data_IF_142354236853
#
_entry.id   IF_142354236853
#
_cell.length_a   1.000
_cell.length_b   1.000
_cell.length_c   1.000
_cell.angle_alpha   90.00
_cell.angle_beta   90.00
_cell.angle_gamma   90.00
#
_symmetry.space_group_name_H-M   'P 1'
#
loop_
_entity.id
_entity.type
_entity.pdbx_description
1 polymer ?
#
# COMPACT_ATOMS: atom_id res chain seq x y z
N UNK A 1 -27.86 32.39 16.82
CA UNK A 1 -27.31 31.50 18.02
C UNK A 1 -26.46 30.34 17.45
N UNK A 2 -24.82 30.31 17.54
CA UNK A 2 -24.32 29.64 17.00
C UNK A 2 -23.95 28.80 18.45
N UNK A 3 -24.15 27.39 18.11
CA UNK A 3 -23.97 26.42 19.46
C UNK A 3 -21.97 26.53 19.91
N UNK A 4 -21.46 26.58 20.78
CA UNK A 4 -20.39 26.71 20.94
C UNK A 4 -20.11 24.67 20.96
N UNK A 5 -18.97 24.55 19.59
CA UNK A 5 -17.94 23.73 19.18
C UNK A 5 -17.75 23.18 20.69
N UNK A 6 -17.65 21.85 21.50
CA UNK A 6 -16.87 21.42 22.55
C UNK A 6 -16.19 20.85 22.21
N UNK A 7 -14.76 21.17 22.85
CA UNK A 7 -13.45 20.77 22.12
C UNK A 7 -13.37 19.40 23.30
N UNK A 8 -13.28 18.04 22.67
CA UNK A 8 -13.04 17.17 23.30
C UNK A 8 -11.69 17.33 23.48
N UNK A 9 -10.94 16.90 24.55
CA UNK A 9 -9.95 16.22 24.28
C UNK A 9 -9.24 14.90 23.89
N UNK A 10 -9.84 14.69 22.82
CA UNK A 10 -9.20 13.15 22.49
C UNK A 10 -7.62 12.70 22.94
N UNK A 11 -7.16 12.19 24.13
CA UNK A 11 -5.70 11.70 24.18
C UNK A 11 -5.12 11.04 22.91
N UNK A 12 -4.91 11.84 22.16
CA UNK A 12 -4.23 10.78 21.03
C UNK A 12 -2.91 10.72 21.29
N UNK A 13 -2.94 8.96 21.45
CA UNK A 13 -1.80 8.08 21.29
C UNK A 13 -1.16 8.37 20.02
N UNK A 14 0.32 8.58 20.40
CA UNK A 14 1.48 8.41 19.02
C UNK A 14 1.79 7.15 18.88
N UNK A 15 1.72 6.89 17.62
CA UNK A 15 2.25 5.02 17.09
C UNK A 15 3.15 4.79 16.45
N UNK A 16 4.33 4.48 16.86
CA UNK A 16 5.00 4.26 15.71
C UNK A 16 4.79 2.85 15.25
N UNK A 17 4.62 3.17 13.52
CA UNK A 17 4.05 1.83 12.84
C UNK A 17 5.41 1.35 12.45
N UNK A 18 6.34 1.65 12.48
CA UNK A 18 8.36 0.56 11.85
C UNK A 18 8.25 -0.17 12.91
N UNK A 19 7.54 -0.09 14.62
CA UNK A 19 7.61 -1.19 15.40
C UNK A 19 6.61 -2.09 15.03
N UNK A 20 5.16 -2.22 14.02
CA UNK A 20 4.08 -2.94 14.08
C UNK A 20 4.05 -3.57 12.34
N UNK A 21 5.15 -3.36 11.66
CA UNK A 21 5.12 -3.71 10.13
C UNK A 21 6.85 -4.38 10.12
N UNK A 22 6.65 -5.41 9.24
CA UNK A 22 7.98 -5.39 8.45
C UNK A 22 8.07 -5.09 7.06
N UNK A 23 9.38 -4.69 7.01
CA UNK A 23 9.62 -4.24 5.47
C UNK A 23 10.59 -5.31 5.03
N UNK A 24 10.29 -5.86 3.50
CA UNK A 24 11.38 -6.26 2.87
C UNK A 24 11.38 -5.93 1.53
N UNK A 25 12.46 -5.61 1.00
CA UNK A 25 12.80 -4.83 0.11
C UNK A 25 12.87 -6.08 -1.04
N UNK A 26 12.71 -5.48 -2.81
CA UNK A 26 12.82 -6.34 -3.78
C UNK A 26 13.67 -5.51 -5.09
N UNK A 27 14.60 -5.79 -5.30
CA UNK A 27 15.93 -4.86 -5.56
C UNK A 27 15.73 -5.61 -7.43
N UNK A 28 14.97 -6.28 -7.80
CA UNK A 28 14.62 -6.70 -9.16
C UNK A 28 13.28 -7.10 -9.20
N UNK A 29 12.63 -6.49 -8.90
CA UNK A 29 10.76 -6.89 -8.87
C UNK A 29 10.12 -6.36 -10.28
N UNK A 30 9.60 -7.76 -10.35
CA UNK A 30 8.67 -8.16 -11.57
C UNK A 30 7.45 -6.59 -11.53
N UNK A 31 6.75 -6.57 -12.88
CA UNK A 31 6.24 -5.52 -13.41
C UNK A 31 4.84 -6.33 -12.49
N UNK A 32 3.87 -5.73 -12.32
CA UNK A 32 2.27 -5.85 -11.73
C UNK A 32 1.32 -5.14 -12.27
N UNK A 33 0.14 -5.54 -13.23
CA UNK A 33 -0.78 -4.78 -13.32
C UNK A 33 -1.72 -4.90 -12.02
N UNK A 34 -2.21 -3.44 -11.74
CA UNK A 34 -3.46 -3.50 -10.91
C UNK A 34 -4.57 -3.69 -11.49
N UNK A 35 -5.72 -4.64 -10.74
CA UNK A 35 -7.02 -5.51 -10.89
C UNK A 35 -7.43 -4.71 -10.67
N UNK A 36 -9.21 -5.26 -10.75
CA UNK A 36 -10.31 -4.80 -9.84
C UNK A 36 -10.77 -3.55 -10.60
N UNK A 37 -11.71 -2.74 -9.51
CA UNK A 37 -12.07 -1.53 -9.96
C UNK A 37 -12.08 -0.33 -9.39
N UNK A 38 -11.35 0.38 -9.32
CA UNK A 38 -10.26 1.66 -8.76
C UNK A 38 -9.86 2.61 -9.50
N UNK A 39 -8.97 3.43 -9.01
CA UNK A 39 -8.59 4.58 -9.60
C UNK A 39 -7.24 4.21 -10.15
N UNK A 40 -6.38 2.95 -9.74
CA UNK A 40 -5.06 2.57 -10.43
C UNK A 40 -5.61 1.13 -10.88
N UNK A 41 -6.88 0.70 -11.61
CA UNK A 41 -7.07 -0.50 -12.21
C UNK A 41 -5.93 0.10 -13.37
N UNK A 42 -5.68 -0.98 -13.96
CA UNK A 42 -5.14 -1.44 -15.30
C UNK A 42 -3.43 -0.78 -15.22
N UNK A 43 -3.42 0.00 -14.47
CA UNK A 43 -1.81 0.95 -14.27
C UNK A 43 -1.05 -0.22 -14.11
N UNK A 44 0.40 -0.16 -14.25
CA UNK A 44 1.52 -1.07 -13.95
C UNK A 44 2.81 -0.80 -13.32
N UNK A 45 2.98 -1.09 -12.25
CA UNK A 45 3.85 -0.47 -11.23
C UNK A 45 5.27 -2.00 -11.31
N UNK A 46 6.11 -1.31 -10.56
CA UNK A 46 7.45 -1.93 -10.68
C UNK A 46 7.11 -2.87 -8.91
N UNK A 47 7.16 -3.98 -8.38
CA UNK A 47 7.55 -4.55 -7.07
C UNK A 47 9.02 -3.73 -6.33
N UNK A 48 8.76 -3.33 -5.46
CA UNK A 48 9.65 -2.52 -4.98
C UNK A 48 10.20 -2.87 -3.20
N UNK A 49 8.85 -4.16 -2.59
CA UNK A 49 9.08 -4.57 -1.71
C UNK A 49 7.50 -5.34 -1.12
N UNK A 50 7.74 -5.92 -0.05
CA UNK A 50 6.63 -6.15 0.87
C UNK A 50 6.67 -5.70 2.13
N UNK A 51 5.13 -5.13 2.65
CA UNK A 51 5.38 -4.79 3.81
C UNK A 51 3.74 -5.50 4.58
N UNK A 52 4.14 -6.13 5.70
CA UNK A 52 3.24 -7.47 6.42
C UNK A 52 3.37 -6.70 7.61
N UNK A 53 2.51 -7.20 8.86
CA UNK A 53 2.49 -7.02 10.14
C UNK A 53 2.88 -8.14 11.15
N UNK A 54 4.19 -7.49 11.79
CA UNK A 54 4.79 -8.34 12.38
C UNK A 54 4.36 -9.68 13.24
N UNK A 55 2.71 -9.63 13.23
CA UNK A 55 2.03 -10.90 13.84
C UNK A 55 0.83 -11.40 13.93
N UNK A 56 0.86 -11.18 12.33
CA UNK A 56 -0.30 -11.66 11.46
C UNK A 56 0.29 -11.65 9.99
N UNK A 57 -0.81 -13.02 9.04
CA UNK A 57 -0.05 -13.71 7.93
C UNK A 57 -0.26 -12.62 7.07
N UNK A 58 -1.21 -11.61 6.87
CA UNK A 58 -1.48 -10.90 5.77
C UNK A 58 -0.06 -9.84 5.35
N UNK A 59 -0.16 -9.59 4.13
CA UNK A 59 0.71 -8.62 3.54
C UNK A 59 0.84 -7.76 2.24
N UNK A 60 1.16 -6.70 2.14
CA UNK A 60 0.62 -6.33 0.90
C UNK A 60 1.95 -6.08 -0.26
N UNK A 61 1.77 -6.19 -1.27
CA UNK A 61 2.90 -5.58 -2.30
C UNK A 61 2.73 -4.02 -2.56
N UNK A 62 4.12 -3.90 -2.37
CA UNK A 62 4.58 -2.22 -2.80
C UNK A 62 4.59 -2.49 -4.11
N UNK A 63 4.05 -1.79 -4.62
CA UNK A 63 4.44 -0.98 -6.28
C UNK A 63 4.96 0.18 -6.68
N UNK A 64 5.70 0.52 -7.26
CA UNK A 64 6.31 2.05 -7.52
C UNK A 64 5.67 2.37 -9.26
N UNK A 65 4.99 3.23 -9.60
CA UNK A 65 4.66 3.13 -10.55
C UNK A 65 5.95 4.05 -11.91
N UNK A 66 5.26 4.59 -12.38
CA UNK A 66 5.92 5.28 -13.68
C UNK A 66 6.24 6.72 -13.58
N UNK A 67 5.13 7.02 -13.14
CA UNK A 67 5.07 8.65 -12.30
C UNK A 67 5.79 8.99 -11.01
N UNK A 68 6.35 7.59 -10.27
CA UNK A 68 6.95 7.54 -9.10
C UNK A 68 6.63 7.52 -8.04
N UNK A 69 4.61 6.91 -8.31
CA UNK A 69 4.42 7.17 -6.79
C UNK A 69 4.30 6.22 -6.29
N UNK A 70 4.08 5.42 -5.16
CA UNK A 70 3.77 4.42 -4.22
C UNK A 70 2.38 4.29 -3.77
N UNK A 71 2.13 2.87 -4.34
CA UNK A 71 0.76 2.38 -3.29
C UNK A 71 0.84 0.87 -2.77
N UNK A 72 0.36 0.07 -2.29
CA UNK A 72 -0.04 -1.04 -1.57
C UNK A 72 -0.48 -1.97 -2.46
N UNK A 73 -0.91 -3.22 -2.38
CA UNK A 73 -1.76 -3.69 -3.16
C UNK A 73 -1.70 -4.85 -2.38
N UNK A 74 -3.07 -5.51 -1.64
CA UNK A 74 -3.01 -7.02 -1.87
C UNK A 74 -2.60 -8.17 -3.12
N UNK A 75 -2.19 -9.47 -2.65
CA UNK A 75 -1.69 -9.85 -3.75
C UNK A 75 -2.77 -10.41 -4.86
N UNK A 76 -3.49 -10.69 -4.39
CA UNK A 76 -4.88 -11.06 -4.89
C UNK A 76 -5.54 -10.00 -5.90
N UNK A 77 -5.11 -8.82 -6.00
CA UNK A 77 -5.48 -7.99 -6.67
C UNK A 77 -4.38 -7.05 -8.02
N UNK A 78 -3.26 -8.38 -7.99
CA UNK A 78 -1.73 -7.90 -8.85
C UNK A 78 -2.24 -9.52 -10.04
N UNK A 79 -2.14 -8.66 -11.32
CA UNK A 79 -1.56 -9.49 -12.46
C UNK A 79 -0.30 -9.66 -12.63
N UNK A 80 0.43 -10.63 -13.54
CA UNK A 80 1.55 -10.35 -14.00
C UNK A 80 1.16 -9.25 -15.24
N UNK A 81 2.45 -8.20 -15.46
CA UNK A 81 2.20 -7.38 -16.43
C UNK A 81 3.21 -8.41 -17.55
N UNK A 82 2.57 -9.20 -18.39
CA UNK A 82 3.18 -9.64 -19.44
C UNK A 82 3.39 -8.55 -21.22
N UNK A 83 4.23 -8.67 -21.58
CA UNK A 83 4.74 -8.10 -23.01
C UNK A 83 3.64 -8.39 -23.61
N UNK A 84 2.94 -7.51 -24.48
CA UNK A 84 2.08 -8.15 -25.26
C UNK A 84 2.56 -8.90 -26.80
N UNK A 85 2.14 -10.16 -26.93
CA UNK A 85 2.57 -10.83 -28.14
C UNK A 85 2.30 -10.10 -29.06
#
# INVERSE_FOLDING_TARGET
MTAPQLALGLDVTTINIAKLIRWKPVTDGARWRVGGTGRMSGQAGRCVGIISLRHHSGYEVVLQFDDGSIDTFAPLSLYPDLPAR
#
